data_IF_623832138737
#
_entry.id   IF_623832138737
#
_cell.length_a   1.000
_cell.length_b   1.000
_cell.length_c   1.000
_cell.angle_alpha   90.00
_cell.angle_beta   90.00
_cell.angle_gamma   90.00
#
_symmetry.space_group_name_H-M   'P 1'
#
loop_
_entity.id
_entity.type
_entity.pdbx_description
1 polymer ?
#
# COMPACT_ATOMS: atom_id res chain seq x y z
N UNK A 1 15.92 19.67 14.53
CA UNK A 1 15.46 19.41 15.76
C UNK A 1 16.17 17.57 16.35
N UNK A 2 16.81 17.51 17.38
CA UNK A 2 17.75 16.88 18.00
C UNK A 2 16.89 15.19 17.97
N UNK A 3 17.71 14.29 17.30
CA UNK A 3 17.24 13.10 18.00
C UNK A 3 17.45 12.30 19.07
N UNK A 4 17.43 12.89 20.02
CA UNK A 4 17.55 12.60 21.46
C UNK A 4 15.78 12.05 22.02
N UNK A 5 14.84 12.16 21.75
CA UNK A 5 13.32 11.84 22.23
C UNK A 5 12.84 10.24 21.91
N UNK A 6 13.49 9.95 21.19
CA UNK A 6 12.96 8.84 20.50
C UNK A 6 13.18 7.20 21.48
N UNK A 7 12.37 6.71 21.94
CA UNK A 7 12.93 5.45 23.02
C UNK A 7 13.25 4.27 21.98
N UNK A 8 14.83 4.08 21.97
CA UNK A 8 15.45 2.84 20.69
C UNK A 8 14.90 1.68 21.03
N UNK A 9 14.50 1.17 22.58
CA UNK A 9 14.11 0.04 22.77
C UNK A 9 12.41 -0.45 21.70
N UNK A 10 11.70 0.93 21.61
CA UNK A 10 10.38 0.57 20.64
C UNK A 10 11.08 0.52 19.19
N UNK A 11 11.93 1.48 18.87
CA UNK A 11 12.26 1.06 17.23
C UNK A 11 12.61 -0.38 17.38
N UNK A 12 13.37 -0.78 18.01
CA UNK A 12 14.19 -1.89 17.62
C UNK A 12 13.10 -3.39 18.02
N UNK A 13 12.31 -2.91 18.69
CA UNK A 13 11.00 -4.18 18.73
C UNK A 13 10.01 -4.39 17.31
N UNK A 14 9.94 -3.19 16.27
CA UNK A 14 9.60 -3.07 15.44
C UNK A 14 10.51 -3.46 14.24
N UNK A 15 11.91 -3.37 13.98
CA UNK A 15 12.76 -3.92 13.45
C UNK A 15 12.63 -5.52 13.41
N UNK A 16 12.54 -5.69 14.66
CA UNK A 16 12.69 -7.12 14.57
C UNK A 16 11.33 -7.75 14.32
N UNK A 17 10.40 -7.18 14.43
CA UNK A 17 8.88 -7.06 13.66
C UNK A 17 8.83 -7.58 12.28
N UNK A 18 9.64 -6.54 11.72
CA UNK A 18 9.82 -6.32 10.70
C UNK A 18 10.28 -7.28 10.01
N UNK A 19 11.19 -7.76 10.28
CA UNK A 19 12.82 -8.48 10.32
C UNK A 19 11.60 -10.28 9.49
N UNK A 20 11.08 -10.35 11.06
CA UNK A 20 10.03 -11.58 10.64
C UNK A 20 8.84 -11.99 9.81
N UNK A 21 8.08 -10.00 9.29
CA UNK A 21 7.08 -10.41 8.51
C UNK A 21 7.78 -10.66 7.32
N UNK A 22 9.05 -9.94 6.89
CA UNK A 22 9.81 -10.28 5.71
C UNK A 22 10.10 -11.28 5.68
N UNK A 23 10.65 -12.50 5.95
CA UNK A 23 11.22 -13.46 6.46
C UNK A 23 10.17 -14.28 6.35
N UNK A 24 8.77 -14.12 6.55
CA UNK A 24 7.85 -15.19 7.05
C UNK A 24 8.39 -16.13 8.16
N UNK A 25 8.93 -15.17 9.03
CA UNK A 25 9.87 -16.13 10.19
C UNK A 25 11.05 -16.31 10.22
N UNK A 26 11.26 -16.15 11.62
CA UNK A 26 12.49 -15.71 11.89
C UNK A 26 13.13 -16.45 13.29
N UNK A 27 14.43 -17.19 13.52
CA UNK A 27 14.47 -18.25 14.45
C UNK A 27 15.42 -17.08 15.77
N UNK A 28 15.73 -17.07 16.83
CA UNK A 28 16.52 -16.09 17.67
C UNK A 28 17.86 -15.92 17.02
N UNK A 29 18.25 -17.21 16.53
CA UNK A 29 19.86 -16.60 15.87
C UNK A 29 20.16 -15.93 14.49
N UNK A 30 19.01 -16.22 13.78
CA UNK A 30 19.19 -15.07 12.63
C UNK A 30 18.67 -13.57 12.98
N UNK A 31 17.56 -13.35 13.96
CA UNK A 31 17.45 -12.05 14.50
C UNK A 31 18.62 -11.10 15.34
N UNK A 32 19.51 -12.70 15.76
CA UNK A 32 20.56 -11.70 16.54
C UNK A 32 21.87 -11.31 15.43
N UNK A 33 21.86 -11.96 14.49
CA UNK A 33 22.62 -12.04 13.34
C UNK A 33 22.37 -10.53 12.23
N UNK A 34 21.40 -10.63 12.15
CA UNK A 34 20.64 -9.63 11.64
C UNK A 34 20.76 -7.92 11.89
N UNK A 35 19.97 -7.84 13.66
CA UNK A 35 20.17 -6.76 14.29
C UNK A 35 22.02 -6.35 14.76
N UNK A 36 22.60 -7.39 14.49
CA UNK A 36 24.21 -7.15 15.52
C UNK A 36 23.70 -7.04 16.77
N UNK A 37 22.30 -7.18 17.81
CA UNK A 37 22.45 -7.31 19.02
C UNK A 37 22.85 -8.17 19.90
N UNK A 38 23.29 -7.94 21.19
CA UNK A 38 23.51 -9.44 22.26
C UNK A 38 22.29 -10.08 22.34
N UNK A 39 22.89 -11.82 22.32
CA UNK A 39 21.82 -12.65 22.29
C UNK A 39 20.60 -12.08 23.87
N UNK A 40 21.05 -12.00 24.84
CA UNK A 40 20.36 -11.43 25.63
C UNK A 40 19.27 -9.82 25.38
N UNK A 41 19.94 -9.21 24.51
CA UNK A 41 18.62 -8.38 23.95
C UNK A 41 17.94 -8.54 23.13
N UNK A 42 18.22 -9.49 21.75
CA UNK A 42 17.27 -9.98 21.30
C UNK A 42 16.08 -10.99 21.96
N UNK A 43 16.57 -11.65 22.99
CA UNK A 43 15.87 -12.70 23.58
C UNK A 43 14.99 -11.50 24.57
N UNK A 44 15.53 -10.52 25.14
CA UNK A 44 14.94 -9.44 25.85
C UNK A 44 13.10 -9.34 25.10
N UNK A 45 13.57 -8.60 23.70
CA UNK A 45 12.80 -8.36 23.09
C UNK A 45 11.57 -9.16 22.62
N UNK A 46 12.17 -10.52 22.01
CA UNK A 46 11.42 -11.89 21.35
C UNK A 46 10.21 -12.10 22.81
N UNK A 47 10.92 -12.30 24.10
CA UNK A 47 10.13 -12.86 25.40
C UNK A 47 8.78 -11.49 25.16
N UNK A 48 8.87 -10.32 25.48
CA UNK A 48 8.38 -8.94 25.55
C UNK A 48 7.28 -9.43 24.39
N UNK A 49 7.80 -9.15 23.39
CA UNK A 49 6.80 -9.56 22.12
C UNK A 49 5.66 -10.37 21.91
N UNK A 50 6.49 -11.28 22.29
CA UNK A 50 5.67 -12.78 22.82
C UNK A 50 4.34 -12.79 23.99
N UNK A 51 4.72 -12.08 25.07
CA UNK A 51 3.97 -11.78 26.14
C UNK A 51 2.98 -10.67 25.34
N UNK A 52 2.97 -9.90 24.97
CA UNK A 52 1.84 -9.23 24.29
C UNK A 52 1.24 -9.44 23.20
N UNK A 53 1.40 -11.15 22.50
CA UNK A 53 0.63 -11.32 21.41
C UNK A 53 1.29 -10.82 20.44
N UNK A 54 2.52 -10.25 20.36
CA UNK A 54 2.60 -9.31 19.00
C UNK A 54 3.30 -10.21 18.07
N UNK A 55 4.22 -11.38 18.89
CA UNK A 55 4.90 -12.67 18.01
C UNK A 55 4.19 -13.93 18.85
N UNK A 56 4.57 -14.92 17.85
CA UNK A 56 3.93 -16.25 18.61
C UNK A 56 5.06 -16.81 18.15
N UNK A 57 5.89 -17.82 19.37
CA UNK A 57 6.86 -19.34 19.22
C UNK A 57 6.37 -20.59 18.66
N UNK A 58 6.76 -21.05 17.23
CA UNK A 58 6.49 -21.98 16.59
C UNK A 58 7.46 -23.09 16.73
N UNK A 59 8.00 -23.58 17.78
CA UNK A 59 8.98 -24.80 18.00
C UNK A 59 10.77 -23.94 17.63
N UNK A 60 10.41 -23.16 18.17
CA UNK A 60 11.72 -22.32 17.93
C UNK A 60 11.75 -21.16 16.80
N UNK A 61 10.68 -20.63 15.87
CA UNK A 61 10.66 -20.25 14.84
C UNK A 61 10.29 -18.96 15.70
N UNK A 62 10.03 -17.63 15.74
CA UNK A 62 9.25 -16.72 15.69
C UNK A 62 8.64 -16.18 14.31
N UNK A 63 7.10 -15.63 14.71
CA UNK A 63 6.04 -15.75 13.62
C UNK A 63 5.56 -14.50 14.02
N UNK A 64 4.82 -13.52 13.33
CA UNK A 64 3.78 -12.76 13.62
C UNK A 64 2.70 -13.32 14.35
N UNK A 65 1.89 -12.47 15.51
CA UNK A 65 1.50 -12.88 16.94
C UNK A 65 -0.24 -12.45 15.98
N UNK A 66 -1.24 -12.74 16.84
CA UNK A 66 -2.51 -12.33 16.69
C UNK A 66 -2.79 -10.90 16.69
N UNK A 67 -2.13 -10.55 17.68
CA UNK A 67 -1.91 -8.80 17.98
C UNK A 67 -2.35 -8.15 16.59
N UNK A 68 -1.72 -8.24 15.64
CA UNK A 68 -1.71 -8.00 14.82
C UNK A 68 -2.95 -7.21 13.45
N UNK A 69 -3.65 -8.78 13.69
CA UNK A 69 -5.14 -9.53 12.80
C UNK A 69 -5.86 -8.47 13.76
N UNK A 70 -5.86 -7.91 15.05
CA UNK A 70 -6.81 -7.70 15.78
C UNK A 70 -6.84 -5.72 15.87
N UNK A 71 -5.37 -5.49 15.87
CA UNK A 71 -5.23 -4.23 14.90
C UNK A 71 -6.05 -4.37 13.64
N UNK A 72 -5.40 -4.76 13.04
CA UNK A 72 -6.20 -4.52 11.49
C UNK A 72 -7.59 -4.69 11.30
N UNK A 73 -8.36 -5.23 12.34
CA UNK A 73 -9.49 -4.85 12.27
C UNK A 73 -10.23 -3.84 12.66
N UNK A 74 -9.66 -3.09 13.91
CA UNK A 74 -9.64 -1.94 13.85
C UNK A 74 -9.01 -0.43 13.33
N UNK A 75 -8.81 -0.68 11.82
CA UNK A 75 -7.92 0.63 11.28
C UNK A 75 -9.63 0.34 9.71
N UNK A 76 -10.67 0.76 9.72
CA UNK A 76 -11.97 0.70 8.99
C UNK A 76 -11.41 0.99 7.30
N UNK A 77 -10.63 1.86 6.80
CA UNK A 77 -10.32 1.91 5.52
C UNK A 77 -9.80 0.96 4.97
N UNK A 78 -8.52 0.86 5.44
CA UNK A 78 -7.62 -0.13 4.80
C UNK A 78 -8.28 -1.63 4.77
N UNK A 79 -9.41 -1.91 5.83
CA UNK A 79 -9.66 -3.08 5.61
C UNK A 79 -10.84 -3.58 4.99
N UNK A 80 -11.77 -2.38 4.25
CA UNK A 80 -12.66 -2.62 3.37
C UNK A 80 -11.80 -2.89 2.31
N UNK A 81 -10.72 -2.33 1.83
CA UNK A 81 -10.25 -1.96 0.48
C UNK A 81 -9.64 -3.66 0.63
N UNK A 82 -9.09 -4.27 1.92
CA UNK A 82 -8.18 -5.35 1.75
C UNK A 82 -9.13 -6.71 1.66
N UNK A 83 -10.34 -6.50 2.31
CA UNK A 83 -11.40 -8.02 1.77
C UNK A 83 -11.60 -7.96 0.23
N UNK A 84 -11.56 -6.78 -0.49
CA UNK A 84 -11.80 -7.18 -1.55
C UNK A 84 -10.24 -7.79 -2.75
N UNK A 85 -9.48 -8.02 -2.13
CA UNK A 85 -8.17 -8.94 -2.56
C UNK A 85 -8.45 -9.76 -4.02
N UNK A 86 -9.79 -10.78 -3.44
CA UNK A 86 -9.92 -11.49 -4.48
C UNK A 86 -10.44 -11.04 -6.00
N UNK A 87 -11.28 -9.66 -6.10
CA UNK A 87 -11.42 -9.16 -7.31
C UNK A 87 -10.09 -8.58 -8.10
N UNK A 88 -9.22 -8.01 -7.13
CA UNK A 88 -7.76 -7.60 -7.09
C UNK A 88 -7.07 -9.18 -8.17
N UNK A 89 -7.03 -9.73 -7.46
CA UNK A 89 -6.43 -11.29 -8.26
C UNK A 89 -7.05 -11.55 -9.61
N UNK A 90 -8.56 -11.56 -9.47
CA UNK A 90 -9.38 -11.54 -10.85
C UNK A 90 -8.67 -10.74 -11.74
N UNK A 91 -8.54 -9.47 -11.63
CA UNK A 91 -8.04 -8.85 -12.34
C UNK A 91 -6.72 -8.50 -12.71
N UNK A 92 -5.78 -9.00 -11.82
CA UNK A 92 -4.83 -8.78 -12.80
C UNK A 92 -4.16 -10.50 -13.61
N UNK A 93 -5.14 -11.56 -12.92
CA UNK A 93 -5.36 -12.81 -14.00
C UNK A 93 -5.84 -12.22 -15.55
N UNK A 94 -7.11 -11.24 -14.99
CA UNK A 94 -7.45 -11.34 -16.81
C UNK A 94 -6.82 -10.32 -17.70
N UNK A 95 -6.34 -9.23 -17.28
CA UNK A 95 -4.70 -8.51 -17.32
C UNK A 95 -3.61 -9.17 -17.94
N UNK A 96 -3.24 -10.06 -17.29
CA UNK A 96 -1.91 -10.82 -17.14
C UNK A 96 -1.26 -9.51 -17.12
N UNK A 97 -1.09 -8.82 -15.95
CA UNK A 97 -0.71 -7.44 -15.33
C UNK A 97 -0.73 -7.21 -14.35
N UNK A 98 0.70 -7.22 -13.32
CA UNK A 98 0.40 -6.51 -11.54
C UNK A 98 -0.77 -5.57 -11.12
N UNK A 99 -1.46 -5.65 -10.11
CA UNK A 99 -2.43 -5.02 -9.82
C UNK A 99 -1.90 -4.83 -8.25
N UNK A 100 -2.28 -3.39 -7.85
CA UNK A 100 -2.01 -2.74 -6.12
C UNK A 100 -3.30 -2.49 -5.71
N UNK A 101 -2.97 -2.58 -4.73
CA UNK A 101 -4.07 -1.71 -3.93
C UNK A 101 -3.46 -0.06 -2.83
N UNK A 102 -3.67 0.34 -3.24
CA UNK A 102 -3.62 2.00 -2.70
C UNK A 102 -4.52 2.52 -1.58
N UNK A 103 -3.68 2.84 -0.05
CA UNK A 103 -4.83 3.51 0.67
C UNK A 103 -4.37 5.28 1.48
N UNK A 104 -4.44 5.91 1.40
CA UNK A 104 -4.03 7.03 2.13
C UNK A 104 -4.03 6.62 3.40
N UNK A 105 -2.26 6.61 3.54
CA UNK A 105 -1.38 6.29 4.69
C UNK A 105 -1.97 7.65 5.55
N UNK A 106 -2.16 8.92 5.71
CA UNK A 106 -1.92 10.45 6.26
C UNK A 106 -0.37 10.76 5.48
N UNK A 107 -0.39 12.00 6.35
CA UNK A 107 1.53 12.21 6.31
C UNK A 107 1.56 12.93 5.09
N UNK A 108 0.47 13.16 3.59
CA UNK A 108 0.49 13.56 2.62
C UNK A 108 1.35 12.23 1.59
N UNK A 109 0.90 10.91 2.47
CA UNK A 109 1.65 9.91 1.36
C UNK A 109 0.01 8.88 1.21
N UNK A 110 0.43 8.35 0.14
CA UNK A 110 -0.40 6.94 0.20
C UNK A 110 0.83 5.69 0.07
N UNK A 111 0.04 4.48 0.74
CA UNK A 111 0.70 3.31 0.72
C UNK A 111 -0.19 2.07 -0.07
N UNK A 112 0.95 1.00 -0.50
CA UNK A 112 0.44 0.26 -1.47
C UNK A 112 0.17 -1.05 -0.04
N UNK A 113 -0.62 -1.44 0.50
CA UNK A 113 -1.26 -2.25 1.17
C UNK A 113 -1.71 -3.70 0.89
N UNK A 114 -1.84 -3.63 -0.38
CA UNK A 114 -1.33 -5.23 -1.11
C UNK A 114 -1.06 -5.47 -2.60
N UNK A 115 -0.53 -5.93 -3.64
CA UNK A 115 -0.11 -6.42 -4.32
C UNK A 115 -0.17 -7.78 -4.87
N UNK A 116 -0.74 -8.02 -6.37
CA UNK A 116 -1.11 -9.47 -6.58
C UNK A 116 0.28 -9.93 -7.16
N UNK A 117 1.42 -9.55 -6.82
CA UNK A 117 3.11 -9.49 -7.25
C UNK A 117 3.59 -10.76 -6.14
N UNK A 118 3.70 -11.60 -6.44
CA UNK A 118 4.09 -12.60 -5.88
C UNK A 118 6.03 -13.01 -6.14
N UNK A 119 6.07 -12.68 -7.12
CA UNK A 119 8.07 -13.09 -7.47
C UNK A 119 8.63 -11.69 -8.14
N UNK A 120 9.57 -12.23 -8.14
CA UNK A 120 10.73 -11.38 -7.79
C UNK A 120 10.99 -10.99 -9.90
N UNK A 121 10.03 -10.69 -10.55
CA UNK A 121 10.48 -10.44 -11.81
C UNK A 121 11.59 -9.47 -11.83
N UNK A 122 12.55 -9.11 -12.14
CA UNK A 122 13.77 -8.24 -12.31
C UNK A 122 13.10 -7.04 -12.77
N UNK A 123 12.68 -5.62 -12.18
CA UNK A 123 12.29 -4.71 -12.23
C UNK A 123 11.09 -4.24 -12.56
N UNK A 124 10.33 -4.98 -11.73
CA UNK A 124 8.92 -4.24 -11.17
C UNK A 124 9.42 -3.31 -9.92
N UNK A 125 8.47 -2.29 -10.15
CA UNK A 125 8.37 -0.63 -9.20
C UNK A 125 7.90 -1.02 -8.25
N UNK A 126 6.80 -1.78 -7.73
CA UNK A 126 5.84 -1.58 -7.01
C UNK A 126 6.27 -3.29 -5.85
N UNK A 127 6.16 -2.97 -4.51
CA UNK A 127 5.69 -3.67 -3.44
C UNK A 127 5.19 -3.38 -2.63
N UNK A 128 4.53 -4.45 -1.67
CA UNK A 128 3.85 -4.24 -0.79
C UNK A 128 4.35 -3.23 0.65
N UNK A 129 4.06 -2.13 0.92
CA UNK A 129 4.53 -1.56 2.00
C UNK A 129 5.26 -0.47 1.58
N UNK A 130 5.34 -0.16 -0.28
CA UNK A 130 5.63 1.03 -0.44
C UNK A 130 5.10 2.04 -0.29
N UNK A 131 5.71 3.52 -0.15
CA UNK A 131 5.13 4.75 0.49
C UNK A 131 5.23 5.89 -0.88
N UNK A 132 4.45 6.45 -0.95
CA UNK A 132 4.68 7.32 -1.96
C UNK A 132 3.74 8.55 -1.79
N UNK A 133 4.71 9.65 -2.13
CA UNK A 133 3.58 11.63 -1.84
C UNK A 133 1.95 11.18 -2.87
N UNK A 134 1.14 11.89 -2.40
CA UNK A 134 0.05 11.93 -2.86
C UNK A 134 -0.13 12.48 -4.05
N UNK A 135 0.40 13.60 -3.74
CA UNK A 135 0.57 14.49 -5.21
C UNK A 135 1.73 14.14 -6.24
N UNK A 136 2.45 13.38 -6.22
CA UNK A 136 3.27 12.20 -6.84
C UNK A 136 2.65 11.20 -7.84
N UNK A 137 1.90 10.24 -7.71
CA UNK A 137 1.41 8.80 -7.95
C UNK A 137 0.39 9.22 -8.54
N UNK A 138 -0.23 8.01 -9.40
CA UNK A 138 -1.47 8.49 -10.31
C UNK A 138 -2.45 7.79 -8.83
N UNK A 139 -2.00 6.65 -7.94
CA UNK A 139 -3.15 6.24 -7.04
C UNK A 139 -3.06 7.26 -6.26
N UNK A 140 -2.27 8.09 -6.11
CA UNK A 140 -2.88 9.33 -4.29
C UNK A 140 -2.90 10.76 -5.47
N UNK A 141 -3.01 10.67 -6.26
CA UNK A 141 -4.12 11.91 -6.99
C UNK A 141 -5.38 11.59 -7.16
N UNK A 142 -5.43 10.20 -7.84
CA UNK A 142 -7.44 10.13 -7.67
C UNK A 142 -7.92 9.86 -6.10
N UNK A 143 -6.93 9.53 -5.30
CA UNK A 143 -7.31 9.17 -4.01
C UNK A 143 -8.06 10.89 -3.73
N UNK A 144 -7.04 11.89 -3.94
CA UNK A 144 -7.20 13.11 -3.66
C UNK A 144 -7.92 13.45 -4.29
N UNK A 145 -8.33 13.76 -5.33
CA UNK A 145 -9.47 14.03 -6.36
C UNK A 145 -11.12 13.63 -5.63
N UNK A 146 -10.96 12.67 -4.67
CA UNK A 146 -12.19 12.55 -4.19
C UNK A 146 -12.37 13.00 -3.09
N UNK A 147 -11.29 12.90 -2.14
CA UNK A 147 -11.30 14.05 -0.80
C UNK A 147 -12.39 14.65 -0.57
N UNK A 148 -13.11 15.06 0.30
CA UNK A 148 -13.15 16.33 1.17
C UNK A 148 -12.50 17.52 0.50
N UNK A 149 -12.60 19.03 -0.06
CA UNK A 149 -11.87 19.90 -0.14
C UNK A 149 -11.24 20.43 0.85
N UNK A 150 -11.54 20.07 2.35
CA UNK A 150 -10.95 20.70 3.54
C UNK A 150 -9.95 19.69 3.89
N UNK A 151 -10.37 18.67 3.76
CA UNK A 151 -8.68 17.51 3.86
C UNK A 151 -7.83 17.78 2.68
N UNK A 152 -8.31 16.94 1.01
CA UNK A 152 -7.51 17.46 -0.04
C UNK A 152 -6.61 18.90 0.24
N UNK A 153 -6.84 20.03 0.62
CA UNK A 153 -5.88 21.25 0.47
C UNK A 153 -5.29 20.59 2.01
N UNK A 154 -5.09 20.13 3.31
CA UNK A 154 -4.63 20.15 4.31
C UNK A 154 -3.43 18.86 3.78
N UNK A 155 -3.92 17.74 2.87
CA UNK A 155 -3.27 17.03 2.63
C UNK A 155 -1.99 17.76 1.64
N UNK A 156 -2.66 18.41 0.50
CA UNK A 156 -1.62 18.80 -0.48
C UNK A 156 -0.32 19.72 0.15
N UNK A 157 -0.36 20.75 1.06
CA UNK A 157 0.44 20.95 1.90
C UNK A 157 1.09 22.39 1.32
N UNK A 158 1.19 22.08 -0.05
CA UNK A 158 2.06 23.22 -0.86
C UNK A 158 1.33 24.09 -1.78
N UNK A 159 2.11 24.41 -2.38
CA UNK A 159 1.73 25.23 -3.65
C UNK A 159 2.03 24.54 -4.64
N UNK A 160 0.98 23.93 -5.82
CA UNK A 160 1.48 23.00 -6.51
C UNK A 160 0.71 23.32 -8.17
N UNK A 161 1.47 24.92 -8.55
CA UNK A 161 0.67 24.80 -9.75
C UNK A 161 -0.11 23.56 -10.90
N UNK A 162 -1.60 24.41 -11.23
CA UNK A 162 -1.73 23.25 -11.48
C UNK A 162 -2.47 22.16 -11.04
N UNK A 163 -2.08 21.38 -10.18
CA UNK A 163 -2.80 20.46 -9.66
C UNK A 163 -4.52 20.43 -9.34
N UNK A 164 -4.39 21.85 -8.53
CA UNK A 164 -6.50 21.88 -8.18
C UNK A 164 -7.01 21.36 -9.52
N UNK A 165 -6.55 22.47 -10.65
CA UNK A 165 -7.34 21.70 -11.83
C UNK A 165 -7.55 20.43 -11.98
N UNK A 166 -6.10 19.70 -12.38
CA UNK A 166 -6.19 18.40 -12.57
C UNK A 166 -6.76 17.48 -11.88
N UNK A 167 -6.81 17.76 -10.10
CA UNK A 167 -8.23 17.19 -9.21
C UNK A 167 -9.10 17.05 -9.72
N UNK A 168 -9.98 18.33 -9.82
CA UNK A 168 -11.49 18.32 -10.35
C UNK A 168 -11.60 17.50 -11.80
N UNK A 169 -10.56 17.83 -12.70
CA UNK A 169 -10.68 16.78 -13.98
C UNK A 169 -10.96 15.62 -13.45
N UNK A 170 -10.12 14.91 -12.52
CA UNK A 170 -9.63 13.52 -12.35
C UNK A 170 -10.91 13.08 -11.35
N UNK A 171 -11.75 13.90 -11.06
CA UNK A 171 -12.60 13.55 -10.30
C UNK A 171 -14.43 13.48 -11.07
N UNK A 172 -14.05 13.95 -12.52
CA UNK A 172 -15.24 13.17 -13.48
C UNK A 172 -14.58 11.99 -14.11
N UNK A 173 -13.06 12.03 -14.46
CA UNK A 173 -12.62 11.07 -15.44
C UNK A 173 -12.85 9.51 -14.39
N UNK A 174 -12.52 9.68 -13.17
CA UNK A 174 -11.93 8.41 -12.44
C UNK A 174 -11.04 7.76 -12.63
N UNK A 175 -10.14 8.41 -13.56
CA UNK A 175 -8.83 7.37 -14.30
C UNK A 175 -7.93 8.61 -14.09
N UNK A 176 -6.61 7.83 -14.17
CA UNK A 176 -5.22 8.78 -14.23
C UNK A 176 -4.61 7.78 -15.08
N UNK A 177 -3.92 7.97 -16.20
CA UNK A 177 -2.97 7.20 -16.54
C UNK A 177 -1.52 8.40 -16.64
N UNK A 178 -0.37 7.60 -16.03
CA UNK A 178 0.88 8.93 -16.42
C UNK A 178 2.23 7.84 -16.05
N UNK A 179 3.53 7.71 -16.90
CA UNK A 179 4.56 7.49 -16.88
C UNK A 179 4.78 7.42 -14.72
N UNK A 180 5.56 6.46 -14.36
CA UNK A 180 5.98 6.38 -13.04
C UNK A 180 7.36 7.62 -13.08
N UNK A 181 7.06 8.66 -11.97
CA UNK A 181 8.29 9.71 -12.13
C UNK A 181 9.18 9.20 -11.95
N UNK A 182 9.58 8.14 -10.99
CA UNK A 182 11.15 7.04 -10.99
C UNK A 182 11.78 6.41 -11.82
N UNK A 183 10.49 5.57 -12.74
CA UNK A 183 11.20 4.39 -13.67
C UNK A 183 9.84 4.29 -14.77
N UNK A 184 10.01 5.85 -15.57
CA UNK A 184 9.97 6.26 -16.96
C UNK A 184 9.25 5.06 -17.82
N UNK A 185 10.10 4.20 -17.92
CA UNK A 185 9.40 2.96 -18.49
C UNK A 185 8.17 2.18 -18.45
N UNK A 186 7.79 2.26 -17.18
CA UNK A 186 6.70 1.92 -16.79
C UNK A 186 5.48 3.16 -16.40
N UNK A 187 4.11 2.87 -16.73
CA UNK A 187 3.17 3.21 -17.07
C UNK A 187 2.18 2.42 -16.07
N UNK A 188 1.63 3.85 -14.64
CA UNK A 188 0.70 3.36 -13.68
C UNK A 188 -0.58 3.84 -14.36
N UNK A 189 -1.43 3.37 -14.50
CA UNK A 189 -2.95 3.62 -14.54
C UNK A 189 -3.43 3.09 -13.18
N UNK A 190 -4.77 4.29 -12.87
CA UNK A 190 -5.44 4.02 -11.27
C UNK A 190 -6.52 4.68 -11.83
N UNK A 191 -7.76 3.88 -10.38
CA UNK A 191 -8.90 4.35 -10.48
C UNK A 191 -9.18 4.29 -9.06
N UNK A 192 -10.05 5.22 -8.59
CA UNK A 192 -10.41 5.59 -6.87
C UNK A 192 -11.20 4.43 -6.86
N UNK A 193 -10.90 3.90 -5.75
CA UNK A 193 -12.05 2.87 -4.76
C UNK A 193 -12.90 3.41 -3.69
N UNK A 194 -14.15 3.58 -4.13
CA UNK A 194 -15.04 4.92 -3.31
C UNK A 194 -16.21 3.74 -2.71
N UNK A 195 -16.38 4.23 -0.95
CA UNK A 195 -17.37 3.55 -0.59
C UNK A 195 -18.86 3.89 -1.29
N UNK A 196 -19.89 3.33 -0.30
CA UNK A 196 -21.04 3.89 -0.95
C UNK A 196 -21.61 5.22 -0.77
N UNK A 197 -20.53 5.98 -0.19
CA UNK A 197 -21.20 7.24 0.11
C UNK A 197 -20.19 8.19 -0.34
N UNK A 198 -19.84 7.79 -1.52
CA UNK A 198 -18.37 8.31 -2.67
C UNK A 198 -17.44 8.93 -1.76
N UNK A 199 -17.25 8.18 -0.62
CA UNK A 199 -15.60 8.52 0.07
C UNK A 199 -14.75 7.78 -0.68
N UNK A 200 -13.26 8.46 -0.95
CA UNK A 200 -12.50 7.50 -1.64
C UNK A 200 -11.92 6.25 0.00
N UNK A 201 -12.09 5.46 -0.30
CA UNK A 201 -11.01 4.21 0.81
C UNK A 201 -10.03 4.02 0.00
N UNK A 202 -9.59 4.12 -1.11
CA UNK A 202 -7.97 3.98 -1.61
C UNK A 202 -8.18 4.27 -3.08
N UNK A 203 -7.23 3.10 -3.47
CA UNK A 203 -7.48 3.60 -5.24
C UNK A 203 -6.61 2.17 -6.05
N UNK A 204 -7.16 1.20 -6.68
CA UNK A 204 -6.60 0.12 -7.72
C UNK A 204 -5.98 0.49 -8.65
N UNK A 205 -4.39 0.22 -8.58
CA UNK A 205 -2.93 0.83 -9.59
C UNK A 205 -3.03 -0.73 -10.55
N UNK A 206 -2.86 -0.87 -11.59
CA UNK A 206 -2.15 -1.71 -12.98
C UNK A 206 -0.86 -0.43 -13.12
N UNK A 207 0.46 -1.34 -12.96
CA UNK A 207 1.83 -0.84 -14.17
C UNK A 207 1.99 -1.94 -14.48
N UNK A 208 2.35 -0.94 -15.61
CA UNK A 208 2.91 -2.01 -17.26
C UNK A 208 4.14 -1.11 -18.08
N UNK A 209 4.72 -1.83 -18.62
CA UNK A 209 5.45 -1.32 -19.33
C UNK A 209 4.85 -0.46 -20.35
N UNK A 210 5.83 0.82 -20.39
CA UNK A 210 5.21 1.65 -21.41
C UNK A 210 5.12 1.03 -22.90
N UNK A 211 5.70 0.42 -23.33
CA UNK A 211 5.64 -0.43 -24.79
C UNK A 211 4.23 -0.89 -24.96
N UNK A 212 3.81 -1.06 -23.66
CA UNK A 212 2.61 -2.23 -23.72
C UNK A 212 1.73 -0.82 -23.60
N UNK A 213 1.68 0.12 -23.26
CA UNK A 213 0.51 1.15 -23.05
C UNK A 213 0.33 1.82 -24.01
N UNK A 214 0.83 1.40 -25.43
CA UNK A 214 0.92 2.17 -26.61
C UNK A 214 -0.09 2.05 -27.57
N UNK A 215 -1.55 1.15 -26.99
CA UNK A 215 -2.36 1.00 -27.91
C UNK A 215 -3.66 1.87 -27.09
N UNK A 216 -4.32 1.96 -27.55
CA UNK A 216 -5.75 2.87 -27.62
C UNK A 216 -6.77 1.81 -26.99
N UNK A 217 -6.67 0.58 -28.01
CA UNK A 217 -7.53 -0.17 -27.60
C UNK A 217 -6.79 -1.41 -25.93
N UNK A 218 -5.87 -1.28 -25.90
CA UNK A 218 -5.58 -1.68 -24.66
C UNK A 218 -5.35 -0.83 -23.51
N UNK A 219 -5.08 0.59 -23.50
CA UNK A 219 -5.86 1.47 -22.45
C UNK A 219 -7.05 1.58 -22.14
N UNK A 220 -8.14 1.46 -23.05
CA UNK A 220 -9.73 1.60 -23.22
C UNK A 220 -10.02 0.14 -22.33
N UNK A 221 -9.57 -1.09 -22.52
CA UNK A 221 -9.66 -1.83 -22.19
C UNK A 221 -9.29 -2.50 -20.87
N UNK A 222 -8.38 -1.81 -20.48
CA UNK A 222 -7.73 -1.79 -18.84
C UNK A 222 -8.43 -0.51 -18.45
N UNK A 223 -8.71 0.40 -18.51
CA UNK A 223 -9.81 1.34 -17.79
C UNK A 223 -10.24 0.87 -17.74
N UNK A 224 -11.08 0.12 -18.79
CA UNK A 224 -12.94 -0.24 -18.44
C UNK A 224 -12.74 -1.10 -17.50
N UNK A 225 -11.80 -2.09 -17.23
CA UNK A 225 -11.58 -3.33 -16.12
C UNK A 225 -11.48 -2.74 -15.11
N UNK A 226 -10.39 -2.04 -14.77
CA UNK A 226 -9.65 -0.80 -13.65
C UNK A 226 -11.60 -0.95 -12.95
N UNK A 227 -12.48 0.36 -13.62
CA UNK A 227 -13.63 0.79 -13.46
C UNK A 227 -14.54 0.17 -12.84
N UNK A 228 -14.90 -1.04 -13.71
CA UNK A 228 -15.25 -2.16 -13.64
C UNK A 228 -15.04 -2.64 -11.98
N UNK A 229 -14.23 -3.30 -11.98
CA UNK A 229 -13.48 -3.45 -10.89
C UNK A 229 -13.55 -2.84 -9.67
N UNK A 230 -13.54 -1.67 -9.38
CA UNK A 230 -13.50 -0.70 -8.65
C UNK A 230 -15.06 -0.07 -8.17
N UNK A 231 -15.83 -0.19 -8.92
CA UNK A 231 -17.49 -0.48 -9.09
C UNK A 231 -17.99 -1.60 -8.11
N UNK A 232 -17.42 -3.10 -8.81
CA UNK A 232 -18.00 -4.24 -7.79
C UNK A 232 -17.44 -4.24 -6.62
N UNK A 233 -16.22 -3.69 -6.15
CA UNK A 233 -15.35 -3.93 -4.74
C UNK A 233 -16.87 -2.18 -3.98
N UNK A 234 -16.78 -1.50 -4.73
CA UNK A 234 -18.20 -0.66 -3.75
C UNK A 234 -19.04 -0.98 -3.59
N UNK A 235 -19.82 -1.71 -4.54
CA UNK A 235 -20.82 -2.51 -4.13
C UNK A 235 -21.14 -3.36 -2.77
N UNK A 236 -19.76 -4.09 -2.55
CA UNK A 236 -19.98 -4.83 -1.96
C UNK A 236 -19.51 -4.69 -0.49
N UNK A 237 -18.63 -3.78 -0.14
CA UNK A 237 -18.93 -2.57 0.75
C UNK A 237 -20.05 -1.88 1.76
N UNK A 238 -21.48 -2.51 0.52
CA UNK A 238 -22.56 -2.17 1.55
C UNK A 238 -23.18 -3.03 2.57
#
# INVERSE_FOLDING_TARGET
MSGSDRIEATKTAFEIIDMIDESQGATAAELIEATGLSRGGVYKHLRTLVEVDALANRDGEYVLGPRFTEYGLGTSDAHAILDQTEKVDELARSLDAPTNLWVNDGDHECRCVYTTRTDDRAGYPRTRGDTEPLTQTPAGKVILAHLPKENRDELIGGDYEGLPAQLEELRERQLLDEPLSFAPEWVSIATPVLDPSDQPVGAIEIVIPAERATGIDVKNNISGLLTETANRMRVEML
#
